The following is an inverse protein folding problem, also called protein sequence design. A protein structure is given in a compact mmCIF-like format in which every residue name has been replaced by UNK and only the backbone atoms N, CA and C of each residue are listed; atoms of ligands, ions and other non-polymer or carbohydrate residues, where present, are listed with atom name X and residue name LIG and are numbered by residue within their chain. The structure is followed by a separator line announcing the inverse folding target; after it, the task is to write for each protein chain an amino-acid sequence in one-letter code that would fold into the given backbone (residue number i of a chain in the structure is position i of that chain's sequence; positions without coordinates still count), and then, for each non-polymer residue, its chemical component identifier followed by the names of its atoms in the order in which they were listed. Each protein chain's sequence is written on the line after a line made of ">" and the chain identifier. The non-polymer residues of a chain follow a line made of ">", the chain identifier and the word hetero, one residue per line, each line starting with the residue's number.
data_IF_155529967381
#
_entry.id   IF_155529967381
#
_cell.length_a   1.000
_cell.length_b   1.000
_cell.length_c   1.000
_cell.angle_alpha   90.00
_cell.angle_beta   90.00
_cell.angle_gamma   90.00
#
_symmetry.space_group_name_H-M   'P 1'
#
loop_
_entity.id
_entity.type
_entity.pdbx_description
1 polymer ?
#
# COMPACT_ATOMS: atom_id res chain seq x y z
N UNK A 1 -22.15 10.54 25.26
CA UNK A 1 -21.31 10.92 24.11
C UNK A 1 -20.58 10.04 23.66
N UNK A 2 -20.80 8.93 22.46
CA UNK A 2 -19.44 8.18 22.09
C UNK A 2 -18.65 8.93 20.90
N UNK A 3 -17.71 8.86 21.87
CA UNK A 3 -16.35 9.63 21.49
C UNK A 3 -15.95 9.32 19.96
N UNK A 4 -16.24 10.12 19.03
CA UNK A 4 -15.81 10.13 17.68
C UNK A 4 -14.30 10.39 17.78
N UNK A 5 -13.43 9.70 18.16
CA UNK A 5 -12.23 9.51 18.33
C UNK A 5 -11.17 9.26 17.15
N UNK A 6 -10.66 10.01 16.75
CA UNK A 6 -9.52 9.62 15.51
C UNK A 6 -8.75 9.13 15.94
N UNK A 7 -8.15 7.81 15.51
CA UNK A 7 -7.06 7.32 15.97
C UNK A 7 -5.67 7.62 14.85
N UNK A 8 -4.42 7.76 14.94
CA UNK A 8 -3.72 8.09 14.08
C UNK A 8 -2.98 6.61 13.72
N UNK A 9 -2.69 6.05 12.44
CA UNK A 9 -2.56 4.64 12.28
C UNK A 9 -1.42 5.06 11.11
N UNK A 10 -0.72 3.72 10.82
CA UNK A 10 0.39 3.89 9.91
C UNK A 10 -0.01 2.97 8.33
N UNK A 11 -0.28 3.85 7.58
CA UNK A 11 -1.17 3.42 6.08
C UNK A 11 0.39 2.72 5.45
N UNK A 12 0.20 2.00 4.76
CA UNK A 12 1.24 1.47 3.31
C UNK A 12 0.27 0.85 1.90
N UNK A 13 0.62 1.39 1.25
CA UNK A 13 0.16 0.61 -0.08
C UNK A 13 1.15 -0.16 -0.45
N UNK A 14 1.06 -1.45 -0.80
CA UNK A 14 2.03 -2.20 -1.84
C UNK A 14 1.87 -2.15 -3.53
N UNK A 15 2.57 -2.45 -4.12
CA UNK A 15 2.39 -2.52 -5.59
C UNK A 15 1.31 -3.64 -6.39
N UNK A 16 1.16 -4.91 -5.31
CA UNK A 16 0.14 -5.25 -5.85
C UNK A 16 -1.33 -5.02 -5.34
N UNK A 17 -1.03 -3.57 -5.18
CA UNK A 17 -2.61 -3.14 -4.74
C UNK A 17 -3.29 -2.95 -3.14
N UNK A 18 -2.36 -3.76 -2.22
CA UNK A 18 -2.82 -4.25 -1.18
C UNK A 18 -2.77 -2.55 -0.63
N UNK A 19 -3.99 -2.18 0.36
CA UNK A 19 -3.90 -0.94 1.65
C UNK A 19 -3.78 -1.50 2.40
N UNK A 20 -2.43 -1.63 3.73
CA UNK A 20 -2.49 -2.39 4.83
C UNK A 20 -2.52 -1.02 5.42
N UNK A 21 -2.99 -1.52 7.05
CA UNK A 21 -2.71 -0.49 8.29
C UNK A 21 -2.47 -1.06 9.49
N UNK A 22 -1.45 -0.26 9.91
CA UNK A 22 -0.70 -0.97 11.35
C UNK A 22 -0.99 0.44 12.18
N UNK A 23 -1.25 -0.34 13.75
CA UNK A 23 -1.04 0.51 14.74
C UNK A 23 0.08 1.30 14.78
N UNK A 24 1.16 1.34 14.17
CA UNK A 24 2.31 2.23 14.54
C UNK A 24 3.54 1.56 13.22
N UNK A 25 4.27 2.97 13.23
CA UNK A 25 5.29 2.42 11.96
C UNK A 25 6.26 1.57 11.96
N UNK A 26 6.05 0.79 13.63
CA UNK A 26 6.92 -0.55 13.36
C UNK A 26 6.19 -1.66 12.99
N UNK A 27 5.28 -1.86 12.29
CA UNK A 27 4.70 -2.78 11.41
C UNK A 27 4.57 -3.95 12.07
N UNK A 28 4.60 -4.52 13.40
CA UNK A 28 4.15 -5.62 14.01
C UNK A 28 2.92 -5.79 14.09
N UNK A 29 1.91 -4.75 14.21
CA UNK A 29 0.85 -5.42 14.72
C UNK A 29 -0.33 -4.59 13.62
N UNK A 30 -0.39 -5.71 12.70
CA UNK A 30 -1.84 -5.39 11.84
C UNK A 30 -2.96 -4.89 12.19
N UNK A 31 -3.59 -3.89 11.79
CA UNK A 31 -4.86 -3.78 12.45
C UNK A 31 -6.16 -4.30 10.90
N UNK A 32 -5.67 -4.02 10.01
CA UNK A 32 -5.98 -4.74 8.97
C UNK A 32 -5.47 -4.46 7.72
N UNK A 33 -6.29 -4.93 6.65
CA UNK A 33 -6.04 -4.80 4.56
C UNK A 33 -7.10 -4.69 4.16
N UNK A 34 -7.24 -3.84 3.08
CA UNK A 34 -8.18 -3.56 1.91
C UNK A 34 -7.39 -3.83 0.25
N UNK A 35 -7.86 -4.50 0.04
CA UNK A 35 -7.21 -5.23 -1.80
C UNK A 35 -7.58 -4.05 -2.42
N UNK A 36 -7.05 -2.80 -2.78
CA UNK A 36 -7.65 -1.57 -3.54
C UNK A 36 -8.11 -2.55 -4.98
N UNK A 37 -7.05 -3.32 -5.30
CA UNK A 37 -7.51 -3.43 -6.98
C UNK A 37 -8.74 -4.13 -7.35
N UNK A 38 -9.24 -5.02 -6.66
CA UNK A 38 -10.61 -5.55 -6.43
C UNK A 38 -11.60 -5.12 -5.87
N UNK A 39 -11.49 -4.29 -4.53
CA UNK A 39 -12.56 -3.70 -3.59
C UNK A 39 -12.85 -2.58 -3.88
N UNK A 40 -11.64 -1.52 -4.48
CA UNK A 40 -11.88 -0.15 -4.49
C UNK A 40 -13.19 -0.02 -5.51
N UNK A 41 -14.01 0.58 -5.19
CA UNK A 41 -14.80 1.26 -6.17
C UNK A 41 -14.55 2.83 -6.52
N UNK A 42 -13.98 3.46 -5.88
CA UNK A 42 -14.27 4.94 -5.85
C UNK A 42 -13.45 5.29 -4.67
N UNK A 43 -12.89 6.47 -4.83
CA UNK A 43 -12.30 7.27 -4.06
C UNK A 43 -12.68 8.50 -4.34
N UNK A 44 -12.71 9.64 -2.76
CA UNK A 44 -13.51 10.44 -2.64
C UNK A 44 -12.16 11.83 -1.52
N UNK A 45 -12.10 12.74 -1.99
CA UNK A 45 -11.81 13.08 -1.26
C UNK A 45 -12.24 14.62 -1.24
N UNK A 46 -11.83 15.45 0.14
CA UNK A 46 -11.85 17.00 0.68
C UNK A 46 -13.49 16.72 0.75
N UNK A 47 -14.08 17.53 -0.01
CA UNK A 47 -15.62 18.04 0.30
C UNK A 47 -16.53 17.28 -0.54
N UNK A 48 -16.07 15.90 -1.31
CA UNK A 48 -16.61 14.42 -1.70
C UNK A 48 -16.86 13.97 -0.47
N UNK A 49 -15.78 14.13 0.85
CA UNK A 49 -16.32 12.67 1.86
C UNK A 49 -17.61 13.81 2.64
N UNK A 50 -19.08 13.27 2.47
CA UNK A 50 -20.21 13.51 3.06
C UNK A 50 -20.20 12.75 4.34
N UNK A 51 -20.95 12.98 5.16
CA UNK A 51 -21.29 12.68 6.62
C UNK A 51 -20.08 12.11 7.62
N UNK A 52 -19.33 12.88 7.41
CA UNK A 52 -17.80 12.65 8.67
C UNK A 52 -17.57 14.33 8.79
N UNK A 53 -17.03 14.51 9.88
CA UNK A 53 -16.80 15.45 10.67
C UNK A 53 -15.16 15.22 10.35
N UNK A 54 -14.11 16.04 9.86
CA UNK A 54 -13.03 15.58 10.52
C UNK A 54 -11.67 15.58 11.87
N UNK A 55 -10.89 14.86 12.04
CA UNK A 55 -10.35 15.67 13.14
C UNK A 55 -10.11 16.78 13.94
N UNK A 56 -10.29 16.83 15.64
CA UNK A 56 -10.35 18.38 15.94
C UNK A 56 -9.16 19.33 14.95
N UNK A 57 -9.21 20.44 14.66
CA UNK A 57 -8.22 21.33 14.18
C UNK A 57 -7.79 20.75 12.35
N UNK A 58 -8.25 19.91 11.95
CA UNK A 58 -8.37 19.58 10.66
C UNK A 58 -8.98 20.17 9.66
N UNK A 59 -8.63 20.50 8.35
CA UNK A 59 -9.92 20.99 7.45
C UNK A 59 -10.20 19.61 6.37
N UNK A 60 -11.53 19.96 6.39
CA UNK A 60 -12.25 18.88 5.99
C UNK A 60 -11.94 18.54 4.52
N UNK A 61 -10.53 19.21 3.74
CA UNK A 61 -10.35 19.17 2.41
C UNK A 61 -9.28 18.13 2.89
N UNK A 62 -8.75 18.27 4.08
CA UNK A 62 -7.87 16.61 4.67
C UNK A 62 -8.28 15.28 4.46
N UNK A 63 -9.48 15.27 4.22
CA UNK A 63 -10.03 13.93 4.22
C UNK A 63 -10.17 13.12 2.90
N UNK A 64 -10.11 11.57 3.29
CA UNK A 64 -10.19 11.04 2.28
C UNK A 64 -10.92 9.61 2.08
N UNK A 65 -11.91 9.15 1.54
CA UNK A 65 -12.33 8.43 1.49
C UNK A 65 -12.34 7.26 0.63
N UNK A 66 -11.98 6.06 0.75
CA UNK A 66 -12.07 4.56 -0.01
C UNK A 66 -13.56 4.00 0.25
N UNK A 67 -14.26 4.06 -0.67
CA UNK A 67 -15.84 3.48 -1.40
C UNK A 67 -15.30 1.91 -1.72
N UNK A 68 -15.75 0.94 -1.08
CA UNK A 68 -15.56 -0.17 -1.45
C UNK A 68 -16.98 -0.62 -2.53
N UNK A 69 -16.86 -2.05 -3.18
CA UNK A 69 -17.43 -2.18 -3.77
C UNK A 69 -18.64 -2.73 -3.08
N UNK A 70 -18.78 -3.54 -1.96
CA UNK A 70 -19.81 -3.34 -0.94
C UNK A 70 -20.26 -2.45 -0.40
N UNK A 71 -20.00 -1.66 -0.99
CA UNK A 71 -20.39 -0.02 -0.58
C UNK A 71 -20.45 0.43 1.03
N UNK A 72 -19.20 -0.74 1.85
CA UNK A 72 -18.72 0.18 2.49
C UNK A 72 -17.38 1.27 2.52
N UNK A 73 -17.28 2.03 3.58
CA UNK A 73 -16.30 3.37 3.33
C UNK A 73 -15.45 3.34 4.52
N UNK A 74 -14.04 3.10 3.92
CA UNK A 74 -12.56 3.53 4.89
C UNK A 74 -12.99 4.81 5.11
N UNK A 75 -13.01 5.48 5.73
CA UNK A 75 -12.89 7.16 5.94
C UNK A 75 -11.40 7.58 6.57
N UNK A 76 -10.78 8.26 5.91
CA UNK A 76 -9.41 8.42 6.39
C UNK A 76 -8.93 9.84 6.59
N UNK A 77 -8.16 10.83 7.61
CA UNK A 77 -7.83 11.71 7.29
C UNK A 77 -6.14 11.86 7.05
N UNK A 78 -5.89 12.44 6.27
CA UNK A 78 -4.14 12.72 5.86
C UNK A 78 -3.82 14.39 6.66
N UNK A 79 -2.11 14.16 6.58
CA UNK A 79 -1.50 15.40 7.06
C UNK A 79 -1.87 16.90 6.87
N UNK A 80 -1.77 16.60 5.15
CA UNK A 80 -2.47 18.14 4.30
C UNK A 80 -3.52 17.48 3.40
N UNK A 81 -4.15 18.68 2.35
CA UNK A 81 -4.78 18.34 1.45
C UNK A 81 -4.07 17.67 0.35
N UNK A 82 -2.63 18.64 0.22
CA UNK A 82 -1.92 17.39 -0.98
C UNK A 82 -1.86 16.00 -0.45
N UNK A 83 -1.55 15.68 0.67
CA UNK A 83 -1.03 14.56 0.92
C UNK A 83 -2.63 13.48 0.32
N UNK A 84 -4.03 14.06 1.12
CA UNK A 84 -4.93 13.45 0.71
C UNK A 84 -5.25 13.65 -1.01
N UNK A 85 -5.05 14.82 -1.84
CA UNK A 85 -5.00 14.12 -3.22
C UNK A 85 -4.21 12.91 -3.92
N UNK A 86 -2.98 12.97 -2.97
CA UNK A 86 -1.46 12.31 -3.34
C UNK A 86 -2.45 10.94 -3.22
N UNK A 87 -2.61 10.85 -1.54
CA UNK A 87 -3.29 9.23 -1.91
C UNK A 87 -4.50 8.55 -2.46
N UNK A 88 -5.40 10.07 -2.57
CA UNK A 88 -6.57 9.25 -3.66
C UNK A 88 -5.50 8.64 -5.28
N UNK A 89 -4.82 9.58 -5.85
CA UNK A 89 -3.78 9.16 -7.19
C UNK A 89 -3.46 8.21 -6.75
N UNK A 90 -2.52 7.92 -6.05
CA UNK A 90 -1.84 6.40 -5.63
C UNK A 90 -3.43 5.37 -5.48
N UNK A 91 -4.26 5.70 -4.76
CA UNK A 91 -5.07 4.41 -4.58
C UNK A 91 -5.93 4.34 -6.07
N UNK A 92 -6.11 5.40 -6.75
CA UNK A 92 -6.75 5.17 -7.78
C UNK A 92 -5.51 4.20 -9.18
N UNK A 93 -4.34 4.90 -8.95
CA UNK A 93 -3.43 4.34 -9.70
C UNK A 93 -3.38 2.42 -9.12
N UNK A 94 -2.80 1.78 -8.30
CA UNK A 94 -3.08 0.92 -7.66
C UNK A 94 -4.12 0.43 -8.66
N UNK A 95 -5.54 0.71 -8.09
CA UNK A 95 -6.72 0.30 -8.90
C UNK A 95 -6.70 0.10 -10.37
N UNK A 96 -6.19 0.85 -10.90
CA UNK A 96 -6.33 0.98 -12.54
C UNK A 96 -4.65 -0.54 -12.89
N UNK A 97 -4.07 -0.37 -12.09
CA UNK A 97 -2.58 -0.82 -12.09
C UNK A 97 -2.80 -2.25 -12.96
N UNK A 98 -3.13 -2.69 -13.98
CA UNK A 98 -2.87 -3.88 -14.68
C UNK A 98 -1.70 -4.86 -13.99
N UNK A 99 -1.99 -5.86 -13.83
CA UNK A 99 -1.14 -7.00 -13.10
C UNK A 99 -0.18 -6.85 -14.54
N UNK A 100 0.96 -5.88 -14.36
CA UNK A 100 2.19 -6.42 -15.08
C UNK A 100 3.08 -7.68 -15.19
N UNK A 101 2.14 -8.72 -15.16
CA UNK A 101 2.51 -9.98 -16.36
C UNK A 101 3.25 -9.38 -16.89
N UNK A 102 4.86 -9.29 -16.23
CA UNK A 102 5.77 -9.11 -18.05
C UNK A 102 5.38 -10.11 -18.14
N UNK A 103 5.67 -10.32 -19.94
CA UNK A 103 4.95 -11.83 -20.71
C UNK A 103 6.63 -12.39 -20.41
N UNK A 104 6.49 -13.20 -19.83
CA UNK A 104 8.12 -13.98 -19.97
C UNK A 104 7.69 -14.65 -21.53
N UNK A 105 8.55 -13.96 -22.24
CA UNK A 105 9.53 -13.65 -23.43
C UNK A 105 9.27 -15.73 -23.66
N UNK A 106 8.34 -15.77 -24.14
CA UNK A 106 8.66 -17.61 -24.68
C UNK A 106 9.52 -17.32 -26.14
N UNK A 107 10.56 -17.90 -25.82
CA UNK A 107 11.79 -18.33 -26.93
C UNK A 107 11.95 -19.87 -26.79
N UNK A 108 11.22 -20.48 -27.78
CA UNK A 108 11.57 -21.51 -28.61
C UNK A 108 12.56 -20.90 -29.33
N UNK A 109 13.33 -20.81 -29.43
CA UNK A 109 14.28 -22.62 -30.10
C UNK A 109 16.07 -22.12 -30.79
N UNK A 110 16.76 -23.45 -30.70
CA UNK A 110 17.42 -24.08 -29.99
C UNK A 110 19.03 -24.13 -30.16
N UNK A 111 19.73 -24.51 -29.09
CA UNK A 111 21.17 -25.14 -29.51
C UNK A 111 22.40 -24.95 -29.84
N UNK A 112 23.36 -24.28 -28.97
CA UNK A 112 24.98 -24.52 -29.06
C UNK A 112 25.66 -23.27 -28.92
N UNK A 113 27.02 -23.10 -28.48
CA UNK A 113 27.16 -21.58 -27.83
C UNK A 113 28.81 -21.65 -28.64
N UNK A 114 29.88 -21.00 -27.92
CA UNK A 114 29.91 -19.84 -27.01
C UNK A 114 31.13 -19.07 -28.19
N UNK A 115 30.89 -17.46 -27.84
CA UNK A 115 32.00 -16.97 -27.57
C UNK A 115 31.48 -15.33 -28.40
N UNK A 116 32.20 -14.01 -27.61
CA UNK A 116 32.78 -13.12 -27.42
C UNK A 116 31.69 -11.97 -27.74
N UNK A 117 31.16 -11.33 -26.58
CA UNK A 117 32.13 -9.80 -27.14
C UNK A 117 31.48 -8.87 -25.86
N UNK A 118 31.85 -8.45 -24.75
CA UNK A 118 31.65 -7.04 -24.00
C UNK A 118 30.66 -6.24 -24.68
N UNK A 119 29.40 -5.42 -23.82
CA UNK A 119 29.56 -4.42 -23.71
C UNK A 119 28.75 -4.01 -21.97
N UNK A 120 29.28 -2.97 -21.56
CA UNK A 120 28.73 -2.46 -20.32
C UNK A 120 27.55 -1.81 -20.00
N UNK A 121 26.63 -2.01 -19.21
CA UNK A 121 25.72 -1.12 -18.61
C UNK A 121 24.41 -1.95 -18.55
N UNK A 122 24.31 -2.64 -17.61
CA UNK A 122 22.45 -2.98 -17.76
C UNK A 122 22.54 -2.68 -15.69
N UNK A 123 22.22 -2.13 -15.31
CA UNK A 123 21.82 -1.87 -13.55
C UNK A 123 20.98 -3.14 -13.44
N UNK A 124 21.37 -4.09 -12.60
CA UNK A 124 20.66 -5.45 -12.01
C UNK A 124 19.45 -4.70 -11.03
N UNK A 125 18.29 -4.45 -11.06
CA UNK A 125 17.54 -4.55 -10.84
C UNK A 125 16.83 -5.33 -9.80
N UNK A 126 17.30 -6.25 -8.51
CA UNK A 126 17.18 -7.45 -7.97
C UNK A 126 15.74 -7.01 -7.75
N UNK A 127 14.79 -8.27 -8.36
CA UNK A 127 13.01 -8.41 -7.71
C UNK A 127 13.73 -9.70 -7.13
N UNK A 128 13.14 -9.55 -5.73
CA UNK A 128 13.60 -10.90 -4.97
C UNK A 128 11.88 -10.98 -4.90
N UNK A 129 11.61 -12.27 -5.10
CA UNK A 129 10.06 -13.41 -5.12
C UNK A 129 10.08 -13.06 -3.22
N UNK A 130 8.62 -13.18 -3.01
CA UNK A 130 8.48 -13.31 -1.53
C UNK A 130 8.87 -14.84 -0.96
N UNK A 131 9.31 -14.66 0.25
CA UNK A 131 9.70 -15.29 1.28
C UNK A 131 8.65 -16.40 2.08
N UNK A 132 7.07 -16.10 1.93
CA UNK A 132 6.04 -16.93 2.42
C UNK A 132 6.33 -18.37 2.38
N UNK A 133 7.10 -19.22 1.87
CA UNK A 133 7.53 -20.35 1.62
C UNK A 133 9.04 -20.68 2.54
N UNK A 134 8.89 -21.13 3.87
CA UNK A 134 9.68 -22.05 4.94
C UNK A 134 8.83 -22.44 6.23
N UNK A 135 8.59 -23.19 6.84
CA UNK A 135 8.31 -24.05 7.50
C UNK A 135 9.50 -23.06 8.65
N UNK A 136 8.82 -23.52 9.80
CA UNK A 136 8.70 -24.29 10.90
C UNK A 136 9.90 -24.07 12.12
N UNK A 137 10.87 -23.37 12.06
CA UNK A 137 12.23 -23.81 13.34
C UNK A 137 13.35 -23.00 12.81
N UNK A 138 13.74 -21.64 13.69
CA UNK A 138 14.74 -21.60 13.90
C UNK A 138 14.62 -19.97 15.24
N UNK A 139 14.36 -19.75 15.94
CA UNK A 139 14.48 -18.73 16.92
C UNK A 139 16.19 -18.36 16.98
N UNK A 140 16.90 -17.32 16.44
CA UNK A 140 18.12 -16.53 16.43
C UNK A 140 17.73 -15.33 16.89
N UNK A 141 17.69 -14.70 18.47
CA UNK A 141 18.01 -13.43 18.30
C UNK A 141 19.19 -12.75 17.70
N UNK A 142 18.83 -12.09 16.28
CA UNK A 142 19.96 -11.02 15.88
C UNK A 142 18.86 -9.77 15.53
N UNK A 143 19.49 -8.24 16.09
CA UNK A 143 19.35 -7.45 15.99
C UNK A 143 20.14 -7.07 15.06
N UNK A 144 18.50 -6.72 13.39
CA UNK A 144 18.91 -6.10 12.09
C UNK A 144 17.65 -5.34 12.18
N UNK A 145 17.59 -4.03 12.05
CA UNK A 145 17.00 -3.04 11.41
C UNK A 145 16.28 -3.76 10.54
N UNK A 146 15.02 -4.20 10.62
CA UNK A 146 13.88 -5.18 9.67
C UNK A 146 12.76 -4.37 8.74
N UNK A 147 12.99 -4.39 7.42
CA UNK A 147 12.39 -4.21 6.45
C UNK A 147 11.61 -2.97 6.08
N UNK A 148 11.63 -2.26 5.20
CA UNK A 148 10.64 -1.88 4.13
C UNK A 148 11.42 -1.62 2.80
N UNK A 149 11.99 -2.68 2.35
CA UNK A 149 11.73 -2.26 1.22
C UNK A 149 11.08 -3.22 0.30
N UNK A 150 9.76 -2.66 -0.19
CA UNK A 150 8.45 -3.21 -1.04
C UNK A 150 7.62 -2.06 -0.31
N UNK A 151 7.43 -1.33 0.00
CA UNK A 151 6.07 -0.08 0.12
C UNK A 151 6.72 0.78 -1.18
N UNK A 152 5.63 1.31 -1.87
CA UNK A 152 5.42 2.01 -2.75
C UNK A 152 5.32 3.04 -2.21
N UNK A 153 4.48 3.47 -1.52
CA UNK A 153 3.95 4.47 -0.71
C UNK A 153 3.26 4.48 0.86
N UNK A 154 4.36 5.08 1.57
CA UNK A 154 3.38 4.80 3.02
C UNK A 154 3.90 6.15 4.11
N UNK A 155 2.81 6.23 4.68
CA UNK A 155 2.59 7.60 5.53
C UNK A 155 1.39 7.69 6.32
N UNK A 156 1.25 8.52 7.99
CA UNK A 156 0.35 8.26 9.04
C UNK A 156 -0.70 9.19 8.36
N UNK A 157 -2.17 8.55 8.67
CA UNK A 157 -3.44 9.00 8.33
C UNK A 157 -3.93 8.44 9.85
N UNK A 158 -5.19 9.58 10.06
CA UNK A 158 -5.83 9.36 11.15
C UNK A 158 -7.32 8.11 10.51
N UNK A 159 -7.50 7.44 11.32
CA UNK A 159 -9.02 6.55 10.62
C UNK A 159 -10.12 7.14 11.83
N UNK A 160 -11.22 7.27 12.13
CA UNK A 160 -12.30 6.86 12.91
C UNK A 160 -12.11 5.71 13.66
N UNK A 161 -12.24 5.79 15.16
CA UNK A 161 -12.52 4.87 16.22
C UNK A 161 -14.48 4.13 16.05
N UNK A 162 -14.23 3.29 15.52
CA UNK A 162 -15.51 2.73 15.56
C UNK A 162 -15.98 2.01 16.94
N UNK A 163 -16.04 2.81 17.94
CA UNK A 163 -16.29 1.38 19.28
C UNK A 163 -17.84 1.05 19.62
#
# INVERSE_FOLDING_TARGET
>A
SILRRWKRNWFVLYLDGSLVYYHDETQRDMDGRIHIKYSCRDVRTGRECRDVQPPEGKSRDCLLTVVLRDSSKTMLCAESEDDAIAWKMAVLEAKSTPVRLRPQKEWHRPAHPPFCLAAPGVTHVIVREDPYRVSGDQMALGLLAGAATGAALGSFMWMPCWF
#
